data_IF_662486500480
#
_entry.id   IF_662486500480
#
_cell.length_a   1.000
_cell.length_b   1.000
_cell.length_c   1.000
_cell.angle_alpha   90.00
_cell.angle_beta   90.00
_cell.angle_gamma   90.00
#
_symmetry.space_group_name_H-M   'P 1'
#
loop_
_entity.id
_entity.type
_entity.pdbx_description
1 polymer ?
#
# COMPACT_ATOMS: atom_id res chain seq x y z
N UNK A 1 3.69 20.86 14.88
CA UNK A 1 2.53 21.52 15.09
C UNK A 1 1.74 20.79 16.30
N UNK A 2 2.23 21.16 16.79
CA UNK A 2 0.79 20.82 16.86
C UNK A 2 0.24 20.61 18.11
N UNK A 3 0.48 20.67 19.05
CA UNK A 3 0.14 20.44 20.05
C UNK A 3 -0.55 21.36 21.00
N UNK A 4 0.18 22.48 20.28
CA UNK A 4 -0.45 23.78 20.99
C UNK A 4 -1.62 24.58 20.79
N UNK A 5 -2.68 23.53 20.08
CA UNK A 5 -3.84 23.70 19.62
C UNK A 5 -4.88 23.84 21.16
N UNK A 6 -4.25 22.52 21.49
CA UNK A 6 -5.00 22.12 22.83
C UNK A 6 -4.80 23.60 23.87
N UNK A 7 -4.00 24.24 24.08
CA UNK A 7 -3.94 24.71 24.91
C UNK A 7 -4.56 26.34 24.46
N UNK A 8 -5.12 26.40 23.55
CA UNK A 8 -5.48 28.01 23.01
C UNK A 8 -7.13 27.39 23.37
N UNK A 9 -7.72 28.41 23.86
CA UNK A 9 -9.10 28.91 24.15
C UNK A 9 -9.92 28.74 23.16
N UNK A 10 -11.40 28.49 23.04
CA UNK A 10 -12.01 27.83 22.20
C UNK A 10 -11.44 28.97 20.82
N UNK A 11 -11.21 28.80 19.85
CA UNK A 11 -11.11 29.37 18.81
C UNK A 11 -12.66 30.06 17.95
N UNK A 12 -12.46 31.67 17.62
CA UNK A 12 -14.58 31.79 16.99
C UNK A 12 -14.50 31.15 15.76
N UNK A 13 -13.24 30.35 15.16
CA UNK A 13 -13.69 29.36 13.99
C UNK A 13 -14.13 28.00 14.11
N UNK A 14 -14.15 28.18 15.27
CA UNK A 14 -14.80 26.59 15.80
C UNK A 14 -16.30 26.41 15.37
N UNK A 15 -16.84 24.98 14.76
CA UNK A 15 -17.54 25.28 14.29
C UNK A 15 -17.97 23.27 15.04
N UNK A 16 -18.88 23.68 16.15
CA UNK A 16 -19.10 22.50 16.94
C UNK A 16 -19.37 21.62 16.31
N UNK A 17 -20.37 21.65 15.54
CA UNK A 17 -21.32 21.18 14.23
C UNK A 17 -20.52 20.02 13.48
N UNK A 18 -19.69 20.90 12.82
CA UNK A 18 -18.43 20.54 11.94
C UNK A 18 -17.88 19.30 12.83
N UNK A 19 -17.26 19.35 13.83
CA UNK A 19 -16.56 19.16 14.64
C UNK A 19 -16.99 17.58 15.14
N UNK A 20 -18.10 17.42 15.46
CA UNK A 20 -19.17 16.42 15.86
C UNK A 20 -18.53 15.80 14.60
N UNK A 21 -19.03 16.17 13.30
CA UNK A 21 -19.51 15.17 12.49
C UNK A 21 -18.29 14.84 11.83
N UNK A 22 -17.16 15.29 12.32
CA UNK A 22 -15.80 14.92 11.52
C UNK A 22 -15.58 14.12 12.87
N UNK A 23 -15.54 13.75 13.77
CA UNK A 23 -15.25 13.14 15.11
C UNK A 23 -15.86 11.93 14.64
N UNK A 24 -16.96 11.98 14.17
CA UNK A 24 -17.99 10.90 13.86
C UNK A 24 -17.45 10.03 13.00
N UNK A 25 -16.62 10.49 11.93
CA UNK A 25 -16.08 9.75 10.65
C UNK A 25 -14.36 9.59 10.80
N UNK A 26 -13.89 9.64 11.92
CA UNK A 26 -12.86 8.97 12.38
C UNK A 26 -12.65 7.96 12.93
N UNK A 27 -12.22 6.99 12.63
CA UNK A 27 -11.90 5.79 13.40
C UNK A 27 -10.41 5.09 13.45
N UNK A 28 -9.95 5.72 14.08
CA UNK A 28 -8.64 5.27 14.52
C UNK A 28 -7.91 4.25 14.28
N UNK A 29 -8.60 2.76 13.96
CA UNK A 29 -8.25 1.54 13.40
C UNK A 29 -7.96 1.87 12.46
N UNK A 30 -9.17 2.19 11.64
CA UNK A 30 -8.85 1.99 9.91
C UNK A 30 -7.18 3.34 9.50
N UNK A 31 -6.96 4.32 10.30
CA UNK A 31 -5.95 4.28 9.87
C UNK A 31 -4.85 3.86 10.24
N UNK A 32 -4.35 3.28 11.42
CA UNK A 32 -3.73 1.92 11.73
C UNK A 32 -3.06 1.41 10.33
N UNK A 33 -4.27 0.41 10.09
CA UNK A 33 -4.40 -0.56 8.71
C UNK A 33 -3.94 0.65 7.86
N UNK A 34 -4.12 1.31 7.32
CA UNK A 34 -4.17 2.26 6.17
C UNK A 34 -2.66 2.72 6.17
N UNK A 35 -2.17 3.08 7.23
CA UNK A 35 -0.69 3.12 7.37
C UNK A 35 0.72 2.33 7.35
N UNK A 36 0.01 1.13 7.61
CA UNK A 36 0.82 -0.34 7.48
C UNK A 36 0.79 -0.35 5.47
N UNK A 37 -0.27 0.02 4.94
CA UNK A 37 -0.26 -0.43 3.47
C UNK A 37 0.75 0.99 3.41
N UNK A 38 0.67 1.60 3.27
CA UNK A 38 1.35 3.18 2.72
C UNK A 38 2.94 2.68 3.19
N UNK A 39 2.93 2.01 4.01
CA UNK A 39 4.25 2.08 5.00
C UNK A 39 5.49 0.80 4.04
N UNK A 40 4.34 -0.12 3.26
CA UNK A 40 4.95 -1.16 2.24
C UNK A 40 5.06 -0.77 1.18
N UNK A 41 4.12 0.67 0.76
CA UNK A 41 4.42 0.99 -0.76
C UNK A 41 5.77 2.11 -0.56
N UNK A 42 5.81 2.83 0.49
CA UNK A 42 6.93 3.44 0.26
C UNK A 42 8.33 3.16 0.13
N UNK A 43 8.99 2.00 -0.94
CA UNK A 43 9.79 1.58 -1.34
C UNK A 43 10.03 1.69 -2.79
N UNK A 44 10.47 1.75 -3.86
CA UNK A 44 10.05 1.82 -5.31
C UNK A 44 10.75 0.31 -5.52
N UNK A 45 11.11 -0.55 -5.16
CA UNK A 45 11.06 -1.70 -6.02
C UNK A 45 10.14 -2.37 -5.43
N UNK A 46 9.48 -2.19 -4.11
CA UNK A 46 7.82 -3.11 -4.03
C UNK A 46 7.12 -2.19 -5.15
N UNK A 47 6.69 -1.01 -4.97
CA UNK A 47 5.94 -0.50 -6.10
C UNK A 47 6.31 -1.22 -7.63
N UNK A 48 7.61 -1.23 -7.97
CA UNK A 48 7.59 -1.84 -8.91
C UNK A 48 7.37 -3.50 -8.84
N UNK A 49 7.34 -4.03 -8.35
CA UNK A 49 6.32 -5.81 -7.81
C UNK A 49 4.98 -5.71 -7.89
N UNK A 50 4.86 -5.17 -7.51
CA UNK A 50 3.11 -4.32 -7.44
C UNK A 50 2.90 -3.63 -9.02
N UNK A 51 3.90 -3.83 -9.67
CA UNK A 51 3.55 -2.49 -10.96
C UNK A 51 3.48 -4.60 -12.03
N UNK A 52 4.58 -4.94 -11.79
CA UNK A 52 4.16 -6.48 -12.59
C UNK A 52 3.07 -7.31 -12.12
N UNK A 53 2.75 -7.52 -10.98
CA UNK A 53 1.55 -8.47 -10.48
C UNK A 53 0.00 -7.87 -11.20
N UNK A 54 0.47 -6.31 -11.57
CA UNK A 54 -0.48 -5.82 -12.29
C UNK A 54 -0.83 -6.01 -13.41
N UNK A 55 0.42 -6.20 -14.44
CA UNK A 55 0.11 -7.10 -15.75
C UNK A 55 0.17 -8.53 -15.35
N UNK A 56 0.53 -9.09 -15.21
CA UNK A 56 0.40 -10.53 -14.83
C UNK A 56 0.67 -11.32 -13.84
N UNK A 57 -0.05 -12.31 -13.22
CA UNK A 57 0.56 -12.84 -11.89
C UNK A 57 2.16 -13.52 -12.39
N UNK A 58 2.69 -13.42 -11.31
CA UNK A 58 4.05 -14.20 -11.48
C UNK A 58 5.05 -14.84 -10.59
N UNK A 59 5.66 -15.72 -11.16
CA UNK A 59 6.43 -16.34 -9.56
C UNK A 59 7.51 -15.61 -9.29
N UNK A 60 8.11 -15.90 -8.04
CA UNK A 60 9.53 -15.30 -7.89
C UNK A 60 10.52 -14.99 -8.61
N UNK A 61 10.36 -15.99 -9.62
CA UNK A 61 11.60 -15.95 -10.53
C UNK A 61 11.21 -15.06 -11.59
N UNK A 62 10.13 -14.59 -11.87
CA UNK A 62 10.00 -13.98 -13.01
C UNK A 62 10.53 -12.89 -12.65
N UNK A 63 9.80 -12.67 -11.34
CA UNK A 63 10.22 -11.30 -10.74
C UNK A 63 11.60 -10.91 -10.60
N UNK A 64 12.64 -11.78 -9.81
CA UNK A 64 13.52 -11.58 -9.74
C UNK A 64 14.85 -11.31 -11.36
N UNK A 65 14.12 -12.13 -12.61
CA UNK A 65 14.82 -12.09 -13.66
C UNK A 65 14.39 -10.68 -14.06
N UNK A 66 12.51 -10.06 -14.35
CA UNK A 66 12.54 -8.97 -14.40
C UNK A 66 13.17 -7.85 -13.57
N UNK A 67 13.29 -7.73 -12.37
CA UNK A 67 13.89 -6.42 -11.33
C UNK A 67 15.38 -6.70 -11.77
N UNK A 68 16.20 -7.80 -12.23
CA UNK A 68 17.17 -8.20 -11.96
C UNK A 68 18.00 -7.97 -10.36
N UNK A 69 17.56 -8.65 -9.77
CA UNK A 69 17.48 -8.46 -8.31
C UNK A 69 17.64 -10.43 -7.76
N UNK A 70 18.13 -10.37 -6.97
CA UNK A 70 18.12 -12.18 -6.14
C UNK A 70 16.90 -12.26 -5.79
N UNK A 71 17.08 -13.69 -6.58
CA UNK A 71 15.30 -14.31 -5.41
C UNK A 71 15.16 -14.52 -4.02
N UNK A 72 16.07 -14.22 -3.09
CA UNK A 72 15.74 -13.89 -1.92
C UNK A 72 15.14 -12.36 -1.46
N UNK A 73 15.50 -11.62 -2.06
CA UNK A 73 15.09 -10.09 -2.38
C UNK A 73 13.87 -9.64 -2.95
N UNK A 74 13.58 -10.82 -4.09
CA UNK A 74 11.99 -10.92 -4.56
C UNK A 74 11.13 -11.35 -3.59
N UNK A 75 11.75 -12.44 -2.77
CA UNK A 75 10.92 -13.61 -1.86
C UNK A 75 10.57 -12.11 -1.00
N UNK A 76 11.59 -11.29 -0.24
CA UNK A 76 11.13 -10.18 0.67
C UNK A 76 10.95 -9.71 0.50
N UNK A 77 10.29 -8.76 -0.61
CA UNK A 77 9.76 -7.83 -1.10
C UNK A 77 8.27 -8.30 -0.93
N UNK A 78 7.82 -9.67 -1.82
CA UNK A 78 6.61 -10.26 -2.11
C UNK A 78 5.78 -10.55 -0.28
N UNK A 79 6.81 -11.04 0.83
CA UNK A 79 6.79 -11.14 2.11
C UNK A 79 6.00 -9.96 2.91
N UNK A 80 6.90 -8.96 2.43
CA UNK A 80 6.28 -7.38 3.18
C UNK A 80 5.07 -6.92 2.50
N UNK A 81 5.14 -7.10 1.09
CA UNK A 81 3.60 -6.86 0.27
C UNK A 81 2.27 -7.51 0.98
N UNK A 82 2.72 -9.33 1.45
CA UNK A 82 1.65 -10.01 1.76
C UNK A 82 1.06 -9.72 2.82
N UNK A 83 2.10 -9.13 4.05
CA UNK A 83 1.67 -8.69 5.19
C UNK A 83 1.08 -7.92 5.11
N UNK A 84 1.55 -6.77 4.31
CA UNK A 84 0.26 -5.62 4.26
C UNK A 84 -1.00 -5.84 3.34
N UNK A 85 -1.37 -7.59 2.94
CA UNK A 85 -2.50 -7.41 2.53
C UNK A 85 -2.87 -7.23 1.18
N UNK A 86 -1.90 -6.76 0.27
CA UNK A 86 -1.69 -6.42 -1.21
C UNK A 86 -0.98 -7.45 -2.29
N UNK A 87 -0.98 -8.52 -1.56
CA UNK A 87 -0.55 -9.58 -2.44
C UNK A 87 -0.82 -11.11 -1.66
N UNK A 88 -1.18 -11.94 -2.76
CA UNK A 88 -2.03 -12.90 -2.39
C UNK A 88 -1.04 -14.42 -3.20
N UNK A 89 -0.95 -15.58 -2.85
CA UNK A 89 -0.44 -16.55 -3.65
C UNK A 89 -1.05 -17.38 -3.99
N UNK A 90 -0.94 -18.61 -4.70
CA UNK A 90 -1.38 -19.92 -5.33
C UNK A 90 -1.04 -20.88 -5.53
N UNK A 91 -0.81 -21.83 -5.71
CA UNK A 91 0.24 -23.23 -5.89
C UNK A 91 -0.28 -23.89 -7.29
N UNK A 92 0.50 -23.91 -8.40
CA UNK A 92 0.22 -24.41 -9.73
C UNK A 92 1.25 -25.35 -9.69
N UNK A 93 1.22 -26.60 -9.27
CA UNK A 93 1.99 -27.34 -9.43
C UNK A 93 3.23 -27.36 -8.45
N UNK A 94 4.56 -27.18 -9.05
CA UNK A 94 5.37 -26.58 -8.09
C UNK A 94 5.97 -25.34 -8.23
N UNK A 95 5.10 -24.52 -8.52
CA UNK A 95 5.48 -23.38 -8.60
C UNK A 95 4.34 -22.35 -7.38
N UNK A 96 4.91 -20.86 -7.26
CA UNK A 96 3.93 -20.27 -6.37
C UNK A 96 3.66 -19.07 -7.10
N UNK A 97 2.18 -19.11 -7.70
CA UNK A 97 2.05 -17.83 -8.07
C UNK A 97 1.31 -16.59 -7.82
N UNK A 98 1.82 -15.35 -8.13
CA UNK A 98 1.68 -14.45 -7.18
C UNK A 98 0.71 -13.36 -7.94
N UNK A 99 -0.14 -12.61 -7.23
CA UNK A 99 -1.01 -11.88 -8.05
C UNK A 99 -1.50 -10.56 -6.85
N UNK A 100 -1.87 -9.92 -7.52
CA UNK A 100 -2.14 -8.62 -7.14
C UNK A 100 -3.99 -9.16 -5.59
N UNK A 101 -4.09 -8.72 -4.55
CA UNK A 101 -5.41 -9.04 -3.90
C UNK A 101 -6.36 -7.81 -4.75
N UNK A 102 -7.64 -7.77 -4.01
CA UNK A 102 -9.01 -6.71 -4.52
C UNK A 102 -8.04 -5.41 -3.66
N UNK A 103 -7.69 -5.63 -2.95
CA UNK A 103 -7.08 -4.36 -1.62
C UNK A 103 -6.22 -3.59 -2.20
N UNK A 104 -4.93 -4.15 -3.24
CA UNK A 104 -4.00 -3.82 -4.16
C UNK A 104 -5.03 -2.87 -5.18
N UNK A 105 -6.04 -3.43 -5.91
CA UNK A 105 -6.42 -3.35 -7.45
C UNK A 105 -6.99 -1.82 -6.94
N UNK A 106 -7.56 -1.66 -5.51
CA UNK A 106 -8.26 -0.77 -5.50
C UNK A 106 -7.50 0.46 -5.36
N UNK A 107 -6.19 0.72 -5.44
CA UNK A 107 -5.15 1.53 -4.49
C UNK A 107 -5.23 2.24 -6.70
N UNK A 108 -5.51 1.95 -7.16
CA UNK A 108 -5.14 2.61 -8.52
C UNK A 108 -4.37 2.06 -9.02
N UNK A 109 -4.28 2.51 -10.48
CA UNK A 109 -3.10 1.65 -11.39
C UNK A 109 -1.99 2.53 -11.66
N UNK A 110 -0.91 1.66 -11.10
CA UNK A 110 0.57 2.23 -11.16
C UNK A 110 1.08 2.42 -12.24
N UNK A 111 0.57 2.02 -13.90
CA UNK A 111 0.63 2.12 -15.15
C UNK A 111 0.57 3.42 -15.32
N UNK A 112 -0.41 4.47 -14.56
CA UNK A 112 -0.73 5.75 -14.99
C UNK A 112 0.37 6.62 -14.20
N UNK A 113 1.05 5.95 -13.58
CA UNK A 113 2.26 6.69 -13.08
C UNK A 113 3.27 6.53 -14.06
N UNK A 114 3.35 5.80 -14.55
CA UNK A 114 4.64 6.02 -15.80
C UNK A 114 4.44 6.80 -16.89
N UNK A 115 3.16 7.04 -17.34
CA UNK A 115 2.39 7.98 -18.25
C UNK A 115 2.67 9.57 -17.72
N UNK A 116 2.48 9.34 -16.66
CA UNK A 116 2.60 11.10 -16.18
C UNK A 116 4.38 11.53 -16.04
N UNK A 117 5.80 10.45 -15.92
CA UNK A 117 6.71 10.93 -15.57
C UNK A 117 7.41 10.34 -16.30
N UNK A 118 6.90 9.80 -17.69
CA UNK A 118 7.57 9.07 -18.60
C UNK A 118 7.22 10.05 -20.16
#
# INVERSE_FOLDING_TARGET
MKADIAMIDTPKCLNTSKVARLKKGLEADAFVDIAKIYKALSHPSRLQVLYLLGLEPCCVCDLSHVMGIPVPTASQYLRILRKAGLVEFEKDGKFIIYSLTLTARSLGDLGKVNAIYL
#
